data_IF_632344944677
#
_entry.id   IF_632344944677
#
_cell.length_a   1.000
_cell.length_b   1.000
_cell.length_c   1.000
_cell.angle_alpha   90.00
_cell.angle_beta   90.00
_cell.angle_gamma   90.00
#
_symmetry.space_group_name_H-M   'P 1'
#
loop_
_entity.id
_entity.type
_entity.pdbx_description
1 polymer ?
#
# COMPACT_ATOMS: atom_id res chain seq x y z
N UNK A 1 -12.05 9.48 -73.32
CA UNK A 1 -13.70 10.77 -73.76
C UNK A 1 -13.39 11.18 -72.11
N UNK A 2 -13.54 12.38 -72.14
CA UNK A 2 -13.78 13.08 -70.42
C UNK A 2 -13.38 13.29 -69.41
N UNK A 3 -12.81 14.25 -68.76
CA UNK A 3 -12.52 15.38 -67.39
C UNK A 3 -13.85 15.15 -66.68
N UNK A 4 -13.54 14.82 -65.34
CA UNK A 4 -14.45 15.71 -64.18
C UNK A 4 -13.22 15.42 -62.81
N UNK A 5 -12.63 16.53 -62.50
CA UNK A 5 -12.48 17.55 -61.33
C UNK A 5 -13.29 17.60 -60.21
N UNK A 6 -12.60 17.52 -59.07
CA UNK A 6 -13.43 18.28 -57.49
C UNK A 6 -12.91 17.92 -56.35
N UNK A 7 -11.97 18.64 -55.86
CA UNK A 7 -11.52 19.34 -54.45
C UNK A 7 -11.89 18.50 -53.56
N UNK A 8 -10.43 18.71 -53.08
CA UNK A 8 -10.15 19.79 -51.59
C UNK A 8 -10.80 19.83 -50.27
N UNK A 9 -10.22 19.52 -49.47
CA UNK A 9 -9.38 20.06 -48.27
C UNK A 9 -8.99 19.28 -46.92
N UNK A 10 -7.94 19.80 -46.95
CA UNK A 10 -7.10 19.74 -45.37
C UNK A 10 -7.04 21.48 -45.43
N UNK A 11 -6.84 21.92 -44.10
CA UNK A 11 -5.75 21.51 -42.88
C UNK A 11 -6.17 22.09 -41.87
N UNK A 12 -6.01 21.76 -40.43
CA UNK A 12 -6.08 22.50 -38.93
C UNK A 12 -5.62 21.83 -38.13
N UNK A 13 -4.53 22.14 -37.47
CA UNK A 13 -4.16 22.38 -35.65
C UNK A 13 -3.97 23.52 -35.13
N UNK A 14 -4.57 23.84 -33.89
CA UNK A 14 -3.82 24.89 -32.86
C UNK A 14 -4.98 24.85 -31.60
N UNK A 15 -3.76 23.63 -30.66
CA UNK A 15 -4.09 24.70 -29.72
C UNK A 15 -5.26 26.04 -28.29
N UNK A 16 -5.62 25.41 -27.69
CA UNK A 16 -4.63 26.12 -26.19
C UNK A 16 -4.82 25.69 -25.05
N UNK A 17 -3.62 25.42 -24.60
CA UNK A 17 -2.82 26.03 -23.01
C UNK A 17 -4.26 26.72 -22.16
N UNK A 18 -4.45 26.45 -21.02
CA UNK A 18 -4.85 27.96 -20.32
C UNK A 18 -4.04 27.70 -18.69
N UNK A 19 -3.28 28.22 -18.77
CA UNK A 19 -2.98 28.83 -17.56
C UNK A 19 -3.37 30.03 -16.86
N UNK A 20 -3.73 30.05 -15.56
CA UNK A 20 -4.45 31.35 -15.20
C UNK A 20 -3.43 31.30 -13.40
N UNK A 21 -2.95 32.57 -13.08
CA UNK A 21 -2.12 32.74 -12.62
C UNK A 21 -2.85 33.93 -11.58
N UNK A 22 -2.85 33.99 -10.27
CA UNK A 22 -2.72 34.86 -9.03
C UNK A 22 -4.25 35.58 -9.31
N UNK A 23 -4.62 36.36 -7.98
CA UNK A 23 -3.88 36.90 -7.01
C UNK A 23 -3.74 37.05 -5.41
N UNK A 24 -3.21 37.49 -4.62
CA UNK A 24 -2.86 37.84 -3.29
C UNK A 24 -3.94 38.83 -2.83
N UNK A 25 -4.73 39.02 -2.00
CA UNK A 25 -5.16 40.25 -1.14
C UNK A 25 -5.31 39.99 0.51
N UNK A 26 -4.76 40.98 1.39
CA UNK A 26 -4.69 41.79 2.07
C UNK A 26 -6.08 41.16 3.54
N UNK A 27 -5.05 41.03 4.67
CA UNK A 27 -5.95 41.23 6.08
C UNK A 27 -6.90 42.75 6.20
N UNK A 28 -7.49 42.70 7.17
CA UNK A 28 -7.53 43.71 8.59
C UNK A 28 -8.08 43.33 9.45
N UNK A 29 -7.14 43.99 10.81
CA UNK A 29 -7.30 44.61 11.64
C UNK A 29 -9.13 44.79 12.64
N UNK A 30 -8.85 44.07 14.09
CA UNK A 30 -9.74 44.39 15.06
C UNK A 30 -10.84 45.28 15.35
N UNK A 31 -11.84 45.11 15.49
CA UNK A 31 -12.42 46.04 16.69
C UNK A 31 -13.67 45.81 17.69
N UNK A 32 -13.20 46.44 19.02
CA UNK A 32 -13.48 46.32 20.31
C UNK A 32 -15.12 46.97 20.56
N UNK A 33 -15.71 46.21 21.46
CA UNK A 33 -16.67 47.05 22.43
C UNK A 33 -18.49 46.75 22.14
N UNK A 34 -19.35 46.46 22.88
CA UNK A 34 -19.14 47.07 24.55
C UNK A 34 -19.83 45.76 25.14
N UNK A 35 -20.25 46.33 26.68
CA UNK A 35 -20.85 45.85 27.70
C UNK A 35 -22.24 45.96 27.35
N UNK A 36 -23.12 44.90 28.02
CA UNK A 36 -24.75 45.41 28.50
C UNK A 36 -24.54 44.98 29.79
N UNK A 37 -25.24 45.73 31.21
CA UNK A 37 -25.47 45.45 32.86
C UNK A 37 -27.05 44.61 32.90
N UNK A 38 -26.87 43.49 33.65
CA UNK A 38 -28.03 43.16 34.31
C UNK A 38 -27.81 42.84 35.88
N UNK A 39 -27.64 43.59 36.81
CA UNK A 39 -28.44 44.08 37.56
C UNK A 39 -29.12 42.44 38.56
N UNK A 40 -28.79 42.99 40.07
CA UNK A 40 -28.49 42.19 41.66
C UNK A 40 -29.55 42.03 41.98
N UNK A 41 -29.83 41.14 42.79
CA UNK A 41 -30.84 41.05 43.94
C UNK A 41 -29.82 40.37 45.03
N UNK A 42 -29.88 40.52 46.52
CA UNK A 42 -29.34 40.89 47.30
C UNK A 42 -29.86 39.61 48.56
N UNK A 43 -28.97 39.62 49.05
CA UNK A 43 -28.81 38.83 50.65
C UNK A 43 -27.79 39.13 51.68
N UNK A 44 -29.10 39.63 52.66
CA UNK A 44 -27.69 40.97 53.73
C UNK A 44 -26.74 39.40 54.27
N UNK A 45 -25.55 41.01 54.85
CA UNK A 45 -24.18 40.16 55.45
C UNK A 45 -24.45 39.71 56.47
N UNK A 46 -23.75 38.49 56.44
CA UNK A 46 -23.32 37.97 58.13
C UNK A 46 -21.67 38.85 58.16
N UNK A 47 -21.33 39.48 59.29
CA UNK A 47 -20.41 40.15 59.90
C UNK A 47 -19.66 39.46 60.47
N UNK A 48 -17.99 39.12 60.73
CA UNK A 48 -16.78 38.61 61.06
C UNK A 48 -15.92 37.92 60.25
N UNK A 49 -14.53 38.15 60.06
CA UNK A 49 -13.65 38.79 60.96
C UNK A 49 -12.52 39.64 59.97
N UNK A 50 -12.21 40.46 60.36
CA UNK A 50 -11.09 41.25 59.62
C UNK A 50 -9.69 40.58 59.66
N UNK A 51 -8.88 39.55 59.07
CA UNK A 51 -7.86 39.35 59.12
C UNK A 51 -7.03 40.31 58.26
N UNK A 52 -6.06 40.51 58.75
CA UNK A 52 -4.64 41.01 57.99
C UNK A 52 -4.33 40.59 56.40
N UNK A 53 -4.82 41.15 55.25
CA UNK A 53 -3.91 40.56 54.40
C UNK A 53 -2.75 40.92 54.35
N UNK A 54 -1.63 40.72 54.76
CA UNK A 54 -0.38 40.51 54.05
C UNK A 54 -0.58 39.86 52.29
N UNK A 55 -0.05 41.13 51.62
CA UNK A 55 0.52 41.06 49.73
C UNK A 55 0.96 39.27 49.60
N UNK A 56 0.13 38.69 48.92
CA UNK A 56 0.96 37.32 48.46
C UNK A 56 1.68 37.45 46.85
N UNK A 57 2.83 37.51 47.51
CA UNK A 57 3.46 37.47 46.47
C UNK A 57 3.36 36.39 44.45
N UNK A 58 3.12 36.93 43.46
CA UNK A 58 2.81 36.02 42.63
C UNK A 58 4.02 34.92 42.51
N UNK A 59 3.55 33.95 41.97
CA UNK A 59 4.00 32.55 41.83
C UNK A 59 5.41 32.84 41.11
N UNK A 60 6.81 32.30 41.23
CA UNK A 60 7.78 32.94 40.45
C UNK A 60 7.93 32.01 39.13
N UNK A 61 8.02 32.41 38.24
CA UNK A 61 7.90 31.53 36.44
C UNK A 61 8.57 30.76 36.94
N UNK A 62 8.15 29.46 36.14
CA UNK A 62 8.62 28.43 35.97
C UNK A 62 10.06 28.31 35.70
N UNK A 63 11.23 27.46 36.45
CA UNK A 63 12.32 27.60 36.13
C UNK A 63 12.71 26.21 35.29
N UNK A 64 13.46 27.30 33.94
CA UNK A 64 13.67 26.29 32.77
C UNK A 64 14.68 25.35 33.49
N UNK A 65 13.91 24.06 33.97
CA UNK A 65 15.29 22.81 34.17
C UNK A 65 15.89 22.58 33.44
N UNK A 66 17.56 22.68 33.59
CA UNK A 66 18.55 22.01 32.43
C UNK A 66 17.92 20.18 32.59
N UNK A 67 17.66 19.72 30.98
CA UNK A 67 17.31 18.14 30.50
C UNK A 67 17.90 17.27 31.19
N UNK A 68 17.62 16.33 31.44
CA UNK A 68 18.34 15.28 32.38
C UNK A 68 19.21 14.02 31.11
N UNK A 69 20.38 13.73 31.38
CA UNK A 69 20.85 12.50 30.73
C UNK A 69 20.31 11.67 29.86
N UNK A 70 18.58 10.90 30.67
CA UNK A 70 18.45 10.33 29.98
C UNK A 70 17.20 10.76 29.18
N UNK A 71 16.67 12.37 29.31
CA UNK A 71 16.00 13.23 28.28
C UNK A 71 16.39 13.74 27.44
N UNK A 72 18.04 13.90 26.89
CA UNK A 72 19.04 13.83 26.11
C UNK A 72 19.56 12.54 25.03
N UNK A 73 19.78 11.61 25.98
CA UNK A 73 19.78 10.52 24.90
C UNK A 73 18.33 10.23 24.63
N UNK A 74 16.96 10.35 25.04
CA UNK A 74 15.56 9.97 24.11
C UNK A 74 15.55 10.95 23.09
N UNK A 75 15.84 12.50 23.26
CA UNK A 75 16.26 13.54 22.17
C UNK A 75 16.68 13.04 21.45
N UNK A 76 18.36 12.39 21.10
CA UNK A 76 19.20 11.88 20.60
C UNK A 76 18.13 10.84 19.69
N UNK A 77 17.98 10.11 20.48
CA UNK A 77 17.38 8.80 19.87
C UNK A 77 16.00 9.09 18.45
N UNK A 78 15.43 10.28 19.29
CA UNK A 78 14.09 10.64 18.75
C UNK A 78 14.79 11.43 17.12
N UNK A 79 15.91 12.08 17.28
CA UNK A 79 16.62 12.76 16.15
C UNK A 79 16.52 11.56 15.30
N UNK A 80 17.61 10.60 15.45
CA UNK A 80 18.34 9.23 14.90
C UNK A 80 16.65 8.95 14.01
N UNK A 81 15.79 8.42 14.98
CA UNK A 81 14.81 7.66 14.49
C UNK A 81 14.05 8.69 13.18
N UNK A 82 13.57 10.14 13.39
CA UNK A 82 13.27 11.18 11.95
C UNK A 82 14.59 10.76 10.92
N UNK A 83 15.64 11.00 11.35
CA UNK A 83 16.74 11.00 9.97
C UNK A 83 16.66 9.27 9.36
N UNK A 84 16.55 8.31 10.20
CA UNK A 84 16.03 7.21 8.86
C UNK A 84 14.83 6.93 8.83
N UNK A 85 13.65 7.69 8.92
CA UNK A 85 12.64 7.69 8.14
C UNK A 85 12.67 8.92 7.43
N UNK A 86 13.44 9.94 7.08
CA UNK A 86 13.72 10.54 5.99
C UNK A 86 14.39 9.98 4.57
N UNK A 87 15.58 8.96 5.55
CA UNK A 87 16.34 7.93 4.50
C UNK A 87 15.25 7.04 4.38
N UNK A 88 14.30 6.67 4.74
CA UNK A 88 13.47 5.76 4.17
C UNK A 88 12.34 6.59 3.19
N UNK A 89 11.75 7.59 3.29
CA UNK A 89 11.12 8.13 2.67
C UNK A 89 12.04 8.21 0.81
N UNK A 90 13.40 8.91 0.89
CA UNK A 90 14.00 9.08 0.28
C UNK A 90 14.39 7.37 -0.46
N UNK A 91 14.25 6.30 -0.42
CA UNK A 91 14.10 5.19 -0.23
C UNK A 91 15.76 4.64 -0.40
N UNK A 92 16.13 5.51 0.39
CA UNK A 92 18.08 4.84 1.07
C UNK A 92 17.39 3.48 2.04
N UNK A 93 16.96 2.56 1.30
CA UNK A 93 16.56 1.12 2.35
C UNK A 93 17.79 1.02 3.31
N UNK A 94 18.37 0.99 2.62
CA UNK A 94 20.22 -0.05 3.58
C UNK A 94 20.47 1.16 4.51
N UNK A 95 20.63 2.54 4.14
CA UNK A 95 20.95 3.10 5.33
C UNK A 95 20.11 3.32 6.36
N UNK A 96 18.63 3.60 5.97
CA UNK A 96 17.46 3.32 6.81
C UNK A 96 17.48 2.17 7.85
N UNK A 97 17.80 0.98 7.03
CA UNK A 97 17.69 -0.07 7.93
C UNK A 97 18.98 -0.21 9.06
N UNK A 98 19.53 0.07 8.71
CA UNK A 98 20.74 0.20 9.52
C UNK A 98 20.79 0.95 10.86
N UNK A 99 20.04 2.17 10.81
CA UNK A 99 19.63 3.07 12.11
C UNK A 99 18.88 2.53 12.52
N UNK A 100 17.58 2.10 12.00
CA UNK A 100 16.45 1.39 12.34
C UNK A 100 16.73 0.14 13.43
N UNK A 101 18.16 -0.81 12.83
CA UNK A 101 18.42 -1.65 13.76
C UNK A 101 18.94 -1.68 15.10
N UNK A 102 19.81 -1.10 14.66
CA UNK A 102 20.50 0.20 16.64
C UNK A 102 19.21 0.85 17.09
N UNK A 103 18.42 1.35 16.95
CA UNK A 103 17.11 2.27 17.35
C UNK A 103 16.13 1.06 18.23
N UNK A 104 16.42 -0.60 17.80
CA UNK A 104 15.42 -1.21 18.05
C UNK A 104 15.82 -2.36 19.91
N UNK A 105 17.13 -1.80 19.71
CA UNK A 105 17.76 -1.87 21.56
C UNK A 105 17.43 -0.57 22.16
N UNK A 106 16.77 0.42 21.71
CA UNK A 106 16.62 1.70 22.77
C UNK A 106 15.72 1.31 24.10
N UNK A 107 15.96 1.98 25.13
CA UNK A 107 15.59 2.17 26.46
C UNK A 107 13.99 2.24 26.31
N UNK A 108 13.79 3.14 25.30
CA UNK A 108 12.25 3.98 25.19
C UNK A 108 11.65 2.79 24.36
N UNK A 109 10.61 1.49 24.85
CA UNK A 109 10.20 0.59 24.38
C UNK A 109 9.31 1.14 23.32
N UNK A 110 8.07 2.26 23.42
CA UNK A 110 7.83 2.75 21.84
C UNK A 110 8.73 3.24 21.01
N UNK A 111 9.40 3.55 21.17
CA UNK A 111 10.90 3.79 20.03
C UNK A 111 11.47 2.63 19.13
N UNK A 112 11.54 1.61 20.46
CA UNK A 112 12.14 0.48 19.81
C UNK A 112 10.77 -0.23 19.08
N UNK A 113 9.80 -0.64 19.57
CA UNK A 113 8.70 -0.98 18.83
C UNK A 113 8.72 -0.33 17.48
N UNK A 114 8.17 1.50 17.63
CA UNK A 114 7.96 1.98 15.93
C UNK A 114 9.27 1.31 15.01
N UNK A 115 10.48 1.07 15.46
CA UNK A 115 12.02 1.01 14.66
C UNK A 115 11.46 -0.46 14.52
N UNK A 116 11.06 -1.24 14.98
CA UNK A 116 11.16 -2.90 14.67
C UNK A 116 10.15 -2.81 13.58
N UNK A 117 9.15 -2.03 13.78
CA UNK A 117 8.02 -1.60 12.08
C UNK A 117 8.92 -1.53 10.90
N UNK A 118 9.58 -0.56 10.87
CA UNK A 118 9.85 0.24 9.53
C UNK A 118 10.99 -0.85 9.04
N UNK A 119 11.93 -1.14 10.48
CA UNK A 119 13.32 -2.37 9.96
C UNK A 119 12.34 -3.46 9.37
N UNK A 120 11.43 -4.50 9.75
CA UNK A 120 10.78 -5.01 8.65
C UNK A 120 10.52 -5.32 7.37
N UNK A 121 10.04 -3.54 7.17
CA UNK A 121 9.49 -3.24 5.90
C UNK A 121 10.89 -2.77 5.27
N UNK A 122 12.14 -2.66 5.94
CA UNK A 122 13.43 -2.08 4.47
C UNK A 122 13.60 -3.60 4.69
N UNK A 123 13.78 -4.40 5.13
CA UNK A 123 14.45 -5.79 5.21
C UNK A 123 13.43 -6.82 4.28
N UNK A 124 11.79 -6.23 3.88
CA UNK A 124 11.52 -7.10 3.26
C UNK A 124 11.13 -6.35 1.41
N UNK A 125 11.36 -4.64 1.72
CA UNK A 125 11.68 -4.05 0.39
C UNK A 125 13.35 -4.96 -0.25
N UNK A 126 13.98 -4.37 0.48
CA UNK A 126 15.54 -4.88 0.46
C UNK A 126 15.48 -5.87 -0.63
N UNK A 127 14.77 -7.46 0.82
CA UNK A 127 14.55 -8.59 -0.07
C UNK A 127 13.92 -8.42 -1.47
N UNK A 128 13.12 -7.82 -1.91
CA UNK A 128 12.22 -7.95 -3.01
C UNK A 128 13.18 -6.91 -4.06
N UNK A 129 14.13 -6.28 -3.22
CA UNK A 129 15.07 -5.61 -4.43
C UNK A 129 15.88 -6.03 -5.24
N UNK A 130 16.46 -7.14 -4.30
CA UNK A 130 17.27 -8.41 -4.82
C UNK A 130 16.72 -9.72 -5.20
N UNK A 131 15.55 -9.49 -5.54
CA UNK A 131 14.96 -10.76 -6.00
C UNK A 131 14.95 -10.59 -7.44
N UNK A 132 15.76 -11.70 -7.96
CA UNK A 132 16.35 -11.61 -9.78
C UNK A 132 15.88 -12.69 -10.40
N UNK A 133 14.41 -12.68 -10.82
CA UNK A 133 13.20 -13.52 -11.45
C UNK A 133 14.16 -13.29 -13.02
N UNK A 134 14.36 -14.09 -13.27
CA UNK A 134 15.09 -13.66 -15.00
C UNK A 134 14.42 -14.97 -15.96
N UNK A 135 14.26 -16.42 -15.71
CA UNK A 135 13.45 -17.30 -16.29
C UNK A 135 12.62 -17.68 -16.27
N UNK A 136 11.81 -18.19 -17.29
CA UNK A 136 10.16 -18.40 -16.86
C UNK A 136 10.01 -19.41 -15.62
N UNK A 137 10.74 -20.47 -15.31
CA UNK A 137 10.94 -21.15 -14.33
C UNK A 137 10.82 -20.52 -13.10
N UNK A 138 11.59 -19.13 -12.88
CA UNK A 138 12.19 -18.26 -11.83
C UNK A 138 10.86 -17.76 -11.23
N UNK A 139 9.76 -17.32 -12.57
CA UNK A 139 8.82 -16.60 -12.18
C UNK A 139 7.83 -17.36 -11.92
N UNK A 140 7.63 -18.63 -12.67
CA UNK A 140 6.95 -19.81 -12.13
C UNK A 140 6.56 -20.02 -10.75
N UNK A 141 7.63 -20.41 -9.92
CA UNK A 141 8.37 -20.78 -9.00
C UNK A 141 7.82 -19.83 -7.97
N UNK A 142 8.61 -18.35 -8.34
CA UNK A 142 8.06 -17.26 -6.89
C UNK A 142 6.15 -17.22 -7.35
N UNK A 143 5.40 -17.46 -8.32
CA UNK A 143 4.34 -17.22 -8.50
C UNK A 143 3.30 -18.26 -7.87
N UNK A 144 3.92 -19.72 -8.05
CA UNK A 144 3.25 -20.38 -7.59
C UNK A 144 3.69 -20.27 -5.66
N UNK A 145 4.84 -20.02 -5.62
CA UNK A 145 5.35 -19.47 -3.71
C UNK A 145 3.57 -18.50 -3.19
N UNK A 146 3.17 -17.76 -4.19
CA UNK A 146 2.56 -16.40 -3.90
C UNK A 146 1.31 -16.88 -4.00
N UNK A 147 0.81 -18.01 -4.81
CA UNK A 147 -0.58 -18.58 -4.81
C UNK A 147 -1.21 -19.77 -3.13
N UNK A 148 0.35 -19.77 -3.06
CA UNK A 148 0.01 -20.75 -1.23
C UNK A 148 0.47 -20.00 -0.58
N UNK A 149 0.55 -19.13 -0.67
CA UNK A 149 0.53 -17.85 0.45
C UNK A 149 -0.87 -17.11 0.77
N UNK A 150 -1.54 -17.62 -0.56
CA UNK A 150 -2.82 -16.85 -1.00
C UNK A 150 -3.21 -15.76 -1.57
N UNK A 151 -1.70 -14.97 -2.09
CA UNK A 151 -1.48 -14.10 -2.81
C UNK A 151 -2.11 -14.25 -4.34
N UNK A 152 -3.11 -14.87 -4.58
CA UNK A 152 -3.62 -15.02 -5.93
C UNK A 152 -3.29 -13.95 -7.32
N UNK A 153 -3.31 -12.36 -6.80
CA UNK A 153 -3.79 -11.74 -7.69
C UNK A 153 -2.09 -11.19 -8.37
N UNK A 154 -1.25 -11.16 -7.37
CA UNK A 154 -0.05 -11.26 -7.21
C UNK A 154 0.72 -12.39 -8.02
N UNK A 155 0.10 -13.60 -7.70
CA UNK A 155 0.71 -14.88 -8.66
C UNK A 155 0.32 -14.68 -9.96
N UNK A 156 -0.92 -14.59 -10.21
CA UNK A 156 -1.33 -14.33 -12.02
C UNK A 156 -0.38 -13.33 -12.59
N UNK A 157 0.13 -12.00 -12.02
CA UNK A 157 1.07 -11.42 -12.89
C UNK A 157 2.60 -11.54 -13.19
N UNK A 158 3.05 -12.81 -12.04
CA UNK A 158 4.65 -13.38 -12.37
C UNK A 158 4.11 -14.61 -13.42
N UNK A 159 3.06 -15.60 -13.75
CA UNK A 159 2.89 -16.32 -14.33
C UNK A 159 3.05 -15.78 -16.05
N UNK A 160 1.71 -14.44 -15.75
CA UNK A 160 1.99 -14.19 -16.99
C UNK A 160 3.28 -13.96 -17.40
N UNK A 161 4.17 -13.24 -16.65
CA UNK A 161 5.60 -13.05 -17.09
C UNK A 161 6.15 -13.97 -17.20
N UNK A 162 5.90 -15.34 -16.47
CA UNK A 162 6.54 -16.38 -17.03
C UNK A 162 6.26 -17.13 -18.61
N UNK A 163 5.00 -16.66 -18.69
CA UNK A 163 4.24 -17.45 -20.09
C UNK A 163 4.56 -16.46 -21.16
N UNK A 164 5.48 -14.78 -20.74
CA UNK A 164 5.57 -14.18 -22.14
C UNK A 164 7.15 -14.56 -22.43
N UNK A 165 7.85 -15.59 -21.66
CA UNK A 165 9.63 -16.09 -21.78
C UNK A 165 8.66 -17.01 -22.14
N UNK A 166 8.29 -18.11 -21.82
CA UNK A 166 7.70 -19.44 -22.33
C UNK A 166 5.90 -19.90 -22.78
N UNK A 167 6.08 -19.53 -23.81
CA UNK A 167 4.80 -19.59 -24.42
C UNK A 167 3.91 -20.75 -24.33
N UNK A 168 4.83 -22.11 -24.50
CA UNK A 168 4.17 -22.89 -25.04
C UNK A 168 4.44 -24.36 -23.53
N UNK A 169 5.21 -23.31 -22.31
CA UNK A 169 4.94 -24.04 -21.28
C UNK A 169 3.75 -24.82 -20.26
N UNK A 170 3.34 -25.61 -20.86
CA UNK A 170 1.94 -26.57 -20.03
C UNK A 170 1.85 -26.32 -18.91
N UNK A 171 2.71 -26.28 -18.08
CA UNK A 171 2.53 -26.29 -16.80
C UNK A 171 2.50 -24.96 -16.08
N UNK A 172 3.01 -23.58 -16.48
CA UNK A 172 2.17 -22.68 -16.68
C UNK A 172 0.83 -22.06 -16.90
N UNK A 173 0.45 -22.82 -17.81
CA UNK A 173 -1.31 -22.64 -18.22
C UNK A 173 -1.94 -23.14 -16.93
N UNK A 174 -1.64 -24.39 -16.68
CA UNK A 174 -2.07 -25.03 -15.63
C UNK A 174 -1.96 -24.38 -14.38
N UNK A 175 -1.17 -23.45 -13.45
CA UNK A 175 -0.54 -22.60 -12.58
C UNK A 175 -1.49 -21.77 -12.76
N UNK A 176 -1.46 -21.21 -14.02
CA UNK A 176 -2.79 -19.91 -13.85
C UNK A 176 -4.20 -20.24 -14.00
N UNK A 177 -4.57 -21.55 -14.55
CA UNK A 177 -5.76 -22.15 -13.79
C UNK A 177 -5.85 -22.21 -12.75
N UNK A 178 -5.26 -22.57 -12.00
CA UNK A 178 -5.54 -22.95 -10.66
C UNK A 178 -5.33 -22.04 -10.07
N UNK A 179 -4.58 -20.50 -10.20
CA UNK A 179 -4.68 -19.46 -9.55
C UNK A 179 -6.22 -18.78 -9.82
N UNK A 180 -6.38 -18.45 -11.22
CA UNK A 180 -8.25 -18.41 -11.25
C UNK A 180 -9.19 -19.33 -10.40
N UNK A 181 -9.03 -20.54 -10.91
CA UNK A 181 -9.93 -21.43 -9.51
C UNK A 181 -10.24 -20.63 -7.97
N UNK A 182 -9.05 -20.42 -7.57
CA UNK A 182 -8.75 -19.96 -6.19
C UNK A 182 -9.39 -18.53 -5.98
N UNK A 183 -9.82 -17.89 -7.25
CA UNK A 183 -9.96 -16.68 -7.20
C UNK A 183 -11.60 -16.99 -7.26
N UNK A 184 -12.19 -17.59 -7.68
CA UNK A 184 -13.70 -18.13 -8.46
C UNK A 184 -13.63 -17.82 -9.50
N UNK A 185 -12.93 -17.51 -10.32
CA UNK A 185 -12.64 -17.12 -12.02
C UNK A 185 -12.85 -18.28 -12.37
N UNK A 186 -14.32 -18.67 -12.59
CA UNK A 186 -14.70 -19.99 -13.41
C UNK A 186 -14.26 -20.07 -15.14
N UNK A 187 -14.46 -18.96 -15.95
CA UNK A 187 -13.85 -18.99 -17.04
C UNK A 187 -12.41 -18.76 -17.41
N UNK A 188 -11.84 -17.93 -16.46
CA UNK A 188 -10.55 -18.04 -16.31
C UNK A 188 -9.96 -19.01 -16.83
N UNK A 189 -10.18 -19.78 -15.04
CA UNK A 189 -10.02 -21.11 -14.93
C UNK A 189 -10.09 -22.56 -16.45
N UNK A 190 -10.57 -22.76 -16.97
CA UNK A 190 -11.55 -23.10 -17.80
C UNK A 190 -10.63 -22.85 -19.25
N UNK A 191 -10.28 -21.89 -19.62
CA UNK A 191 -9.70 -20.79 -20.59
C UNK A 191 -8.33 -21.74 -20.37
N UNK A 192 -7.49 -21.41 -19.26
CA UNK A 192 -6.16 -21.54 -19.08
C UNK A 192 -6.06 -23.61 -18.70
N UNK A 193 -7.28 -24.15 -18.01
CA UNK A 193 -6.29 -25.63 -18.25
C UNK A 193 -6.89 -26.22 -19.40
N UNK A 194 -7.76 -25.76 -20.46
CA UNK A 194 -7.84 -26.15 -21.95
C UNK A 194 -6.80 -26.03 -22.57
N UNK A 195 -6.00 -24.80 -22.48
CA UNK A 195 -3.93 -24.71 -23.09
C UNK A 195 -3.55 -25.51 -22.12
N UNK A 196 -3.78 -25.90 -21.22
CA UNK A 196 -2.80 -26.69 -20.70
C UNK A 196 -2.93 -28.50 -21.16
N UNK A 197 -4.17 -28.61 -21.00
CA UNK A 197 -4.72 -29.62 -21.81
C UNK A 197 -3.86 -29.88 -23.24
N UNK A 198 -4.46 -29.08 -24.32
CA UNK A 198 -3.98 -29.10 -25.95
C UNK A 198 -2.28 -29.42 -25.66
N UNK A 199 -1.17 -28.49 -24.90
CA UNK A 199 -0.29 -29.06 -24.88
C UNK A 199 0.88 -29.81 -24.40
N UNK A 200 -0.04 -30.42 -23.56
CA UNK A 200 0.20 -31.74 -22.53
C UNK A 200 -1.22 -32.30 -21.65
N UNK A 201 -1.70 -33.48 -22.19
CA UNK A 201 -2.60 -34.28 -22.43
C UNK A 201 -2.31 -34.90 -20.96
N UNK A 202 -1.54 -35.13 -20.10
CA UNK A 202 -1.12 -35.18 -18.36
C UNK A 202 -1.57 -34.16 -17.84
N UNK A 203 -1.97 -33.19 -17.93
CA UNK A 203 -2.69 -32.20 -17.23
C UNK A 203 -3.87 -32.49 -16.84
N UNK A 204 -4.56 -33.15 -18.00
CA UNK A 204 -6.28 -33.81 -17.85
C UNK A 204 -6.18 -34.73 -16.42
N UNK A 205 -5.26 -35.52 -16.78
CA UNK A 205 -5.39 -36.69 -15.60
C UNK A 205 -5.19 -35.94 -14.37
N UNK A 206 -4.24 -35.06 -14.12
CA UNK A 206 -3.70 -34.06 -12.84
C UNK A 206 -4.87 -33.48 -12.36
N UNK A 207 -5.34 -32.74 -13.64
CA UNK A 207 -6.77 -32.13 -12.63
C UNK A 207 -7.76 -32.66 -12.22
N UNK A 208 -8.15 -34.19 -12.88
CA UNK A 208 -9.10 -34.56 -12.45
C UNK A 208 -9.22 -34.89 -10.92
N UNK A 209 -7.88 -34.74 -10.04
CA UNK A 209 -7.41 -35.20 -8.19
C UNK A 209 -7.01 -33.57 -7.96
N UNK A 210 -6.89 -32.71 -8.69
CA UNK A 210 -6.53 -31.69 -8.08
C UNK A 210 -7.38 -30.89 -7.10
N UNK A 211 -7.17 -30.87 -6.30
CA UNK A 211 -8.28 -30.05 -5.05
C UNK A 211 -8.62 -28.58 -5.26
N UNK A 212 -7.60 -27.92 -5.92
CA UNK A 212 -7.28 -26.24 -6.23
C UNK A 212 -8.47 -26.29 -7.23
N UNK A 213 -9.29 -27.03 -8.06
CA UNK A 213 -10.30 -27.18 -9.10
C UNK A 213 -11.78 -27.53 -7.95
N UNK A 214 -11.72 -28.06 -6.77
CA UNK A 214 -12.98 -28.23 -5.94
C UNK A 214 -14.35 -27.46 -6.47
N UNK A 215 -14.00 -25.94 -6.88
CA UNK A 215 -15.67 -25.12 -6.80
C UNK A 215 -15.63 -25.15 -8.45
N UNK A 216 -14.78 -26.26 -9.26
CA UNK A 216 -15.63 -26.03 -10.43
C UNK A 216 -15.89 -27.41 -10.96
N UNK A 217 -15.92 -27.98 -10.07
CA UNK A 217 -16.58 -29.59 -9.86
C UNK A 217 -18.04 -29.60 -10.60
N UNK A 218 -19.15 -29.09 -10.11
CA UNK A 218 -20.29 -29.04 -10.25
C UNK A 218 -20.50 -27.96 -11.90
N UNK A 219 -19.20 -27.85 -12.58
CA UNK A 219 -19.55 -27.20 -13.91
C UNK A 219 -19.40 -27.57 -14.91
N UNK A 220 -20.51 -27.77 -15.58
CA UNK A 220 -20.35 -29.44 -17.01
C UNK A 220 -19.10 -28.80 -17.61
N UNK A 221 -18.97 -27.74 -18.10
CA UNK A 221 -17.87 -27.09 -18.66
C UNK A 221 -16.10 -27.82 -18.41
N UNK A 222 -16.38 -28.28 -17.05
CA UNK A 222 -15.16 -28.86 -16.80
C UNK A 222 -15.06 -29.98 -16.62
N UNK A 223 -16.26 -30.57 -16.39
CA UNK A 223 -16.22 -32.10 -16.34
C UNK A 223 -16.38 -32.44 -18.32
N UNK A 224 -16.66 -32.01 -18.94
CA UNK A 224 -16.50 -31.90 -20.19
C UNK A 224 -14.89 -31.82 -20.55
N UNK A 225 -14.16 -31.29 -19.70
CA UNK A 225 -12.76 -30.66 -20.44
C UNK A 225 -11.90 -31.81 -20.00
N UNK A 226 -12.46 -32.52 -18.75
CA UNK A 226 -11.89 -33.72 -18.07
C UNK A 226 -12.14 -35.02 -18.62
N UNK A 227 -13.01 -35.13 -19.03
CA UNK A 227 -13.82 -36.32 -19.53
C UNK A 227 -14.92 -35.84 -20.79
N UNK A 228 -14.11 -35.88 -22.05
CA UNK A 228 -14.61 -35.94 -23.73
C UNK A 228 -15.82 -37.15 -23.61
N UNK A 229 -16.67 -36.69 -23.97
CA UNK A 229 -17.48 -38.38 -24.83
C UNK A 229 -16.69 -38.49 -25.56
N UNK A 230 -16.02 -39.48 -25.75
CA UNK A 230 -14.82 -40.10 -26.85
C UNK A 230 -16.38 -40.30 -28.11
N UNK A 231 -15.84 -40.05 -29.13
CA UNK A 231 -16.98 -39.90 -30.82
C UNK A 231 -17.18 -41.50 -30.67
N UNK A 232 -18.23 -42.19 -30.48
CA UNK A 232 -18.71 -43.35 -30.46
C UNK A 232 -18.03 -43.89 -32.42
N UNK A 233 -17.17 -44.91 -31.73
CA UNK A 233 -16.37 -45.73 -32.56
C UNK A 233 -17.77 -46.18 -34.08
#
# INVERSE_FOLDING_TARGET
>A
MKKTKGKKSRPGSSHPRSDKKNPAAKRPVASKAPAVKRKVSSIPAVRKNRSQTSAAASPPPPVRRKPTAEEIAHQHSMERFENALQLFNENHLGRARGIFERLTNDPARELAQRARVYLRICDQRLSRATLQLKTAEDYYNYAVGLANEGNAEESEQYLLKALKLAPQADHIYYALATTYALRDDVDGALQHLLKAIQLSERNRFQAQNDADFANLLEDPRFTELLYPEKPLP
#
